data_IF_681930230979
#
_entry.id   IF_681930230979
#
_cell.length_a   1.000
_cell.length_b   1.000
_cell.length_c   1.000
_cell.angle_alpha   90.00
_cell.angle_beta   90.00
_cell.angle_gamma   90.00
#
_symmetry.space_group_name_H-M   'P 1'
#
loop_
_entity.id
_entity.type
_entity.pdbx_description
1 polymer ?
#
# COMPACT_ATOMS: atom_id res chain seq x y z
N UNK A 1 -47.52 10.77 19.39
CA UNK A 1 -46.56 10.52 18.10
C UNK A 1 -46.16 9.22 17.84
N UNK A 2 -46.53 8.17 17.47
CA UNK A 2 -45.49 6.93 17.06
C UNK A 2 -44.53 7.41 16.95
N UNK A 3 -42.90 6.77 17.12
CA UNK A 3 -41.73 7.02 16.50
C UNK A 3 -42.02 5.77 15.21
N UNK A 4 -41.57 6.10 13.82
CA UNK A 4 -41.65 5.09 12.59
C UNK A 4 -40.44 4.27 12.62
N UNK A 5 -41.24 3.06 12.79
CA UNK A 5 -40.13 1.63 13.02
C UNK A 5 -39.39 1.89 11.86
N UNK A 6 -39.45 2.42 10.70
CA UNK A 6 -38.40 2.70 9.58
C UNK A 6 -36.83 2.96 10.11
N UNK A 7 -36.93 3.67 11.07
CA UNK A 7 -35.46 3.62 11.72
C UNK A 7 -34.55 2.59 11.92
N UNK A 8 -35.36 1.33 12.68
CA UNK A 8 -34.65 0.51 13.51
C UNK A 8 -34.04 -0.78 12.48
N UNK A 9 -34.82 -0.72 11.19
CA UNK A 9 -34.30 -1.76 9.96
C UNK A 9 -32.90 -1.14 9.10
N UNK A 10 -32.63 0.02 9.13
CA UNK A 10 -31.74 0.42 8.75
C UNK A 10 -30.13 0.23 9.99
N UNK A 11 -30.57 0.48 10.93
CA UNK A 11 -29.67 0.31 11.89
C UNK A 11 -29.06 -1.35 11.90
N UNK A 12 -30.08 -2.13 11.68
CA UNK A 12 -29.55 -3.57 12.19
C UNK A 12 -29.03 -3.67 10.97
N UNK A 13 -29.87 -3.58 9.69
CA UNK A 13 -28.86 -3.72 8.26
C UNK A 13 -27.27 -3.71 7.97
N UNK A 14 -27.13 -2.22 8.44
CA UNK A 14 -25.65 -1.52 8.72
C UNK A 14 -24.83 -2.85 9.89
N UNK A 15 -25.31 -3.24 10.66
CA UNK A 15 -24.45 -3.95 11.71
C UNK A 15 -24.29 -5.39 11.05
N UNK A 16 -25.66 -6.17 10.31
CA UNK A 16 -25.18 -7.48 9.65
C UNK A 16 -24.04 -7.37 8.34
N UNK A 17 -24.12 -6.06 7.76
CA UNK A 17 -23.20 -6.04 6.82
C UNK A 17 -21.75 -5.70 7.36
N UNK A 18 -21.49 -5.18 8.16
CA UNK A 18 -20.14 -4.97 8.87
C UNK A 18 -19.51 -5.81 9.13
N UNK A 19 -20.13 -6.90 10.08
CA UNK A 19 -20.04 -8.36 10.55
C UNK A 19 -19.72 -8.84 9.82
N UNK A 20 -20.42 -9.18 8.36
CA UNK A 20 -20.39 -9.56 7.04
C UNK A 20 -19.00 -9.62 6.70
N UNK A 21 -18.65 -8.49 6.17
CA UNK A 21 -17.56 -7.80 5.75
C UNK A 21 -15.88 -8.17 7.26
N UNK A 22 -16.14 -7.83 8.17
CA UNK A 22 -15.15 -8.60 8.80
C UNK A 22 -15.04 -10.28 9.29
N UNK A 23 -15.65 -10.59 8.85
CA UNK A 23 -15.68 -12.17 8.88
C UNK A 23 -15.07 -12.61 7.51
N UNK A 24 -15.42 -11.65 6.02
CA UNK A 24 -14.88 -11.69 4.73
C UNK A 24 -13.36 -11.87 4.88
N UNK A 25 -12.71 -10.55 5.60
CA UNK A 25 -11.63 -9.73 5.80
C UNK A 25 -10.40 -10.77 6.57
N UNK A 26 -11.43 -11.43 7.95
CA UNK A 26 -10.67 -12.08 8.53
C UNK A 26 -10.22 -13.84 7.95
N UNK A 27 -11.35 -14.08 7.29
CA UNK A 27 -11.02 -15.06 6.73
C UNK A 27 -9.72 -15.29 5.62
N UNK A 28 -9.58 -14.27 4.57
CA UNK A 28 -8.94 -13.65 3.71
C UNK A 28 -7.06 -13.61 3.89
N UNK A 29 -7.34 -12.84 5.56
CA UNK A 29 -6.19 -12.72 6.29
C UNK A 29 -5.23 -14.02 6.54
N UNK A 30 -6.60 -15.26 7.29
CA UNK A 30 -6.68 -15.85 7.54
C UNK A 30 -5.69 -17.17 7.03
N UNK A 31 -6.52 -16.92 5.12
CA UNK A 31 -6.17 -18.04 4.27
C UNK A 31 -4.87 -17.60 3.94
N UNK A 32 -4.10 -16.46 3.81
CA UNK A 32 -3.21 -15.78 3.96
C UNK A 32 -1.85 -16.19 4.59
N UNK A 33 -2.15 -15.82 5.70
CA UNK A 33 -1.19 -16.03 7.00
C UNK A 33 -1.05 -17.71 6.89
N UNK A 34 -2.04 -18.77 6.47
CA UNK A 34 -1.59 -20.29 6.32
C UNK A 34 -1.25 -20.62 5.17
N UNK A 35 -1.48 -19.61 4.40
CA UNK A 35 -0.75 -20.04 3.11
C UNK A 35 0.70 -19.46 3.44
N UNK A 36 0.83 -18.28 3.85
CA UNK A 36 2.25 -18.18 3.58
C UNK A 36 3.29 -19.02 4.42
N UNK A 37 2.49 -19.51 6.02
CA UNK A 37 3.05 -20.35 7.13
C UNK A 37 3.59 -22.05 6.01
N UNK A 38 2.54 -22.31 5.56
CA UNK A 38 2.91 -23.35 4.90
C UNK A 38 3.84 -23.28 3.55
N UNK A 39 4.06 -22.42 3.37
CA UNK A 39 5.57 -21.65 2.00
C UNK A 39 6.25 -22.11 2.94
N UNK A 40 6.54 -22.02 4.35
CA UNK A 40 7.47 -21.22 5.07
C UNK A 40 8.08 -22.80 5.92
N UNK A 41 7.26 -23.57 6.12
CA UNK A 41 7.39 -24.98 6.66
C UNK A 41 7.70 -26.04 5.50
N UNK A 42 6.65 -25.84 4.29
CA UNK A 42 6.77 -27.04 3.39
C UNK A 42 7.96 -26.67 2.72
N UNK A 43 9.31 -27.83 2.79
CA UNK A 43 10.18 -27.76 1.45
C UNK A 43 9.76 -28.09 -0.02
N UNK A 44 9.59 -26.80 -0.64
CA UNK A 44 9.03 -26.91 -2.13
C UNK A 44 10.56 -27.33 -2.61
N UNK A 45 11.15 -28.32 -3.22
CA UNK A 45 12.12 -29.13 -3.96
C UNK A 45 12.00 -27.76 -5.61
N UNK A 46 13.13 -27.06 -5.88
CA UNK A 46 13.06 -26.36 -7.06
C UNK A 46 12.33 -25.29 -6.91
N UNK A 47 12.42 -24.92 -5.34
CA UNK A 47 12.35 -23.15 -5.21
C UNK A 47 13.69 -22.31 -5.10
N UNK A 48 14.85 -23.31 -4.44
CA UNK A 48 16.34 -23.03 -4.20
C UNK A 48 16.72 -23.04 -5.42
N UNK A 49 17.53 -21.79 -6.02
CA UNK A 49 18.42 -21.54 -6.97
C UNK A 49 17.65 -21.76 -8.23
N UNK A 50 16.55 -21.15 -8.53
CA UNK A 50 15.72 -21.20 -9.76
C UNK A 50 16.71 -20.62 -10.67
N UNK A 51 16.99 -20.89 -11.70
CA UNK A 51 17.57 -20.12 -12.81
C UNK A 51 16.24 -18.74 -13.39
N UNK A 52 15.04 -18.64 -13.46
CA UNK A 52 14.48 -18.18 -13.16
C UNK A 52 14.04 -16.85 -12.21
N UNK A 53 14.48 -17.32 -11.00
CA UNK A 53 14.11 -16.22 -9.91
C UNK A 53 14.38 -14.50 -10.18
N UNK A 54 15.32 -13.98 -11.14
CA UNK A 54 15.54 -12.82 -10.91
C UNK A 54 14.06 -12.41 -12.21
N UNK A 55 14.29 -12.57 -13.40
CA UNK A 55 12.45 -12.27 -14.16
C UNK A 55 11.48 -12.71 -13.53
N UNK A 56 11.18 -13.72 -12.40
CA UNK A 56 9.71 -13.90 -11.71
C UNK A 56 9.82 -12.40 -10.62
N UNK A 57 10.92 -12.49 -9.24
CA UNK A 57 11.11 -11.00 -8.56
C UNK A 57 10.51 -9.78 -9.46
N UNK A 58 11.11 -9.45 -10.66
CA UNK A 58 10.84 -8.35 -11.71
C UNK A 58 9.91 -8.31 -11.97
N UNK A 59 8.74 -9.13 -11.89
CA UNK A 59 7.40 -9.55 -12.72
C UNK A 59 6.84 -8.79 -11.63
N UNK A 60 7.07 -9.42 -10.28
CA UNK A 60 6.52 -9.43 -8.88
C UNK A 60 6.51 -7.99 -8.21
N UNK A 61 7.60 -7.25 -8.40
CA UNK A 61 7.75 -6.12 -8.16
C UNK A 61 7.19 -5.42 -8.97
N UNK A 62 7.18 -5.64 -10.51
CA UNK A 62 6.52 -4.36 -11.03
C UNK A 62 4.86 -4.40 -11.13
N UNK A 63 4.43 -5.86 -10.71
CA UNK A 63 2.98 -5.35 -10.06
C UNK A 63 2.57 -4.93 -9.24
N UNK A 64 3.60 -4.58 -8.20
CA UNK A 64 3.67 -4.26 -6.68
C UNK A 64 3.41 -2.43 -6.98
N UNK A 65 4.49 -2.24 -7.62
CA UNK A 65 4.75 -0.50 -8.76
C UNK A 65 3.48 -0.30 -9.02
N UNK A 66 2.88 -0.97 -9.90
CA UNK A 66 1.39 -0.64 -10.53
C UNK A 66 0.55 -0.29 -9.67
N UNK A 67 0.37 -1.59 -8.93
CA UNK A 67 -0.55 -1.88 -7.82
C UNK A 67 -0.80 -0.05 -6.87
N UNK A 68 0.40 -0.23 -6.38
CA UNK A 68 0.52 1.37 -5.91
C UNK A 68 0.43 2.84 -6.46
N UNK A 69 0.85 2.87 -7.70
CA UNK A 69 0.56 3.68 -9.07
C UNK A 69 -0.61 4.03 -8.92
N UNK A 70 -1.77 3.08 -8.99
CA UNK A 70 -3.07 2.93 -9.14
C UNK A 70 -3.67 3.87 -7.84
N UNK A 71 -3.39 3.15 -6.75
CA UNK A 71 -3.71 3.58 -5.56
C UNK A 71 -3.28 5.19 -5.64
N UNK A 72 -2.47 5.17 -5.99
CA UNK A 72 -1.91 6.81 -6.20
C UNK A 72 -2.68 7.77 -7.02
N UNK A 73 -2.97 7.13 -8.57
CA UNK A 73 -3.83 7.78 -9.35
C UNK A 73 -5.76 7.92 -9.04
N UNK A 74 -6.00 6.90 -8.40
CA UNK A 74 -7.33 6.39 -8.14
C UNK A 74 -7.76 7.78 -6.57
N UNK A 75 -7.01 7.45 -5.66
CA UNK A 75 -7.03 8.36 -4.68
C UNK A 75 -6.68 9.65 -4.94
N UNK A 76 -6.01 10.11 -5.62
CA UNK A 76 -6.06 11.58 -6.20
C UNK A 76 -6.72 12.08 -6.90
N UNK A 77 -7.48 11.04 -7.97
CA UNK A 77 -8.45 11.02 -8.54
C UNK A 77 -9.98 11.52 -7.94
N UNK A 78 -10.13 10.88 -6.63
CA UNK A 78 -11.21 10.83 -6.03
C UNK A 78 -11.07 11.76 -5.05
N UNK A 79 -10.27 12.06 -4.72
CA UNK A 79 -9.90 14.08 -3.77
C UNK A 79 -10.23 14.90 -4.56
N UNK A 80 -10.23 14.72 -5.47
CA UNK A 80 -10.60 16.22 -6.89
C UNK A 80 -12.11 16.37 -6.45
N UNK A 81 -12.74 15.25 -6.46
CA UNK A 81 -14.19 15.26 -6.09
C UNK A 81 -14.58 15.09 -4.57
N UNK A 82 -14.09 14.19 -4.09
CA UNK A 82 -14.49 14.20 -2.35
C UNK A 82 -13.50 14.68 -1.36
N UNK A 83 -12.83 15.63 -1.61
CA UNK A 83 -12.21 16.60 -0.56
C UNK A 83 -12.13 15.54 0.72
N UNK A 84 -11.96 14.33 0.41
CA UNK A 84 -11.31 13.55 1.81
C UNK A 84 -9.71 13.99 2.11
N UNK A 85 -9.53 14.05 3.39
CA UNK A 85 -7.91 14.58 3.87
C UNK A 85 -7.59 12.73 3.59
N UNK A 86 -8.14 11.73 3.95
CA UNK A 86 -7.71 10.34 3.89
C UNK A 86 -7.37 9.99 2.74
N UNK A 87 -7.97 10.08 1.47
CA UNK A 87 -7.96 10.17 -0.03
C UNK A 87 -6.71 10.78 -0.25
N UNK A 88 -6.26 12.21 -0.17
CA UNK A 88 -4.95 12.34 0.08
C UNK A 88 -3.98 11.87 0.66
N UNK A 89 -3.84 11.77 1.97
CA UNK A 89 -3.09 10.76 2.65
C UNK A 89 -2.43 9.96 1.64
N UNK A 90 -3.62 8.96 1.29
CA UNK A 90 -3.47 7.48 0.71
C UNK A 90 -2.54 7.62 -0.67
N UNK A 91 -3.04 9.11 -1.66
CA UNK A 91 -2.27 9.18 -2.67
C UNK A 91 -0.63 9.52 -2.41
N UNK A 92 -0.58 10.40 -1.63
CA UNK A 92 0.64 10.92 -1.49
C UNK A 92 1.57 9.86 -1.18
N UNK A 93 1.03 9.15 -0.06
CA UNK A 93 1.95 8.02 1.05
C UNK A 93 2.40 6.53 -0.70
N UNK A 94 1.42 6.62 -1.38
CA UNK A 94 1.47 5.41 -2.49
C UNK A 94 2.13 5.97 -3.43
N UNK A 95 2.26 7.12 -3.78
CA UNK A 95 2.75 7.73 -4.55
C UNK A 95 4.57 7.18 -3.99
N UNK A 96 4.81 8.00 -3.22
CA UNK A 96 6.33 7.39 -2.48
C UNK A 96 6.41 6.19 -2.48
N UNK A 97 5.67 5.20 -2.09
CA UNK A 97 5.66 3.79 -2.09
C UNK A 97 5.99 3.42 -3.50
N UNK A 98 5.15 3.56 -4.22
CA UNK A 98 5.63 3.44 -6.12
C UNK A 98 7.32 4.13 -6.72
N UNK A 99 7.55 5.06 -5.82
CA UNK A 99 8.62 5.62 -5.82
C UNK A 99 9.68 4.34 -5.66
N UNK A 100 10.39 3.99 -4.37
CA UNK A 100 10.91 3.22 -3.69
C UNK A 100 10.84 2.06 -3.72
N UNK A 101 9.75 1.26 -4.38
CA UNK A 101 9.36 0.12 -4.74
C UNK A 101 10.37 0.27 -6.38
N UNK A 102 9.90 1.04 -7.09
CA UNK A 102 10.76 1.32 -8.38
C UNK A 102 12.69 1.22 -8.21
N UNK A 103 12.76 1.75 -6.83
CA UNK A 103 14.37 2.38 -6.48
C UNK A 103 14.82 0.80 -6.07
N UNK A 104 14.27 -0.18 -5.14
CA UNK A 104 14.13 -1.25 -4.93
C UNK A 104 14.58 -2.04 -6.18
N UNK A 105 13.40 -2.44 -7.49
CA UNK A 105 13.55 -2.94 -8.31
C UNK A 105 14.66 -2.79 -9.18
N UNK A 106 15.38 -1.75 -9.47
CA UNK A 106 16.41 -0.93 -9.93
C UNK A 106 17.73 -1.25 -9.35
N UNK A 107 17.86 -1.52 -8.16
CA UNK A 107 18.71 -1.47 -7.28
C UNK A 107 19.23 -2.81 -7.10
N UNK A 108 18.33 -3.81 -7.13
CA UNK A 108 18.37 -5.33 -7.07
C UNK A 108 19.48 -5.89 -7.45
N UNK A 109 20.43 -6.85 -7.06
CA UNK A 109 21.91 -7.97 -7.47
C UNK A 109 21.26 -8.01 -9.02
N UNK A 110 22.34 -8.25 -9.90
CA UNK A 110 21.86 -8.25 -11.27
C UNK A 110 21.06 -7.76 -12.35
N UNK A 111 20.73 -6.22 -11.66
CA UNK A 111 20.31 -5.66 -12.60
C UNK A 111 21.60 -4.30 -13.24
N UNK A 112 21.34 -4.06 -14.24
CA UNK A 112 22.21 -2.67 -14.49
C UNK A 112 22.14 -1.21 -13.69
N UNK A 113 23.42 -1.12 -13.53
CA UNK A 113 24.01 0.37 -12.66
C UNK A 113 23.24 1.38 -12.82
N UNK A 114 22.68 1.89 -11.70
CA UNK A 114 21.50 2.40 -11.87
C UNK A 114 22.08 4.02 -11.15
N UNK A 115 23.05 5.18 -11.11
CA UNK A 115 22.95 6.07 -10.48
C UNK A 115 24.21 5.68 -9.88
N UNK A 116 24.05 4.28 -9.17
CA UNK A 116 25.69 3.78 -8.20
C UNK A 116 24.84 2.47 -8.20
N UNK A 117 26.15 1.71 -8.30
CA UNK A 117 26.57 0.18 -8.24
C UNK A 117 25.40 -0.92 -7.80
N UNK A 118 24.46 -1.35 -8.45
CA UNK A 118 23.23 -2.24 -7.65
C UNK A 118 24.06 -3.12 -6.31
N UNK A 119 23.63 -3.14 -5.03
CA UNK A 119 23.97 -3.68 -3.88
C UNK A 119 22.78 -3.94 -3.34
N UNK A 120 22.50 -5.39 -2.80
CA UNK A 120 21.89 -6.24 -1.80
C UNK A 120 20.90 -5.12 -0.65
N UNK A 121 22.42 -4.53 -0.08
CA UNK A 121 21.70 -3.40 1.09
C UNK A 121 21.07 -2.35 1.07
N UNK A 122 21.52 -1.79 -0.05
CA UNK A 122 20.50 -0.35 -0.69
C UNK A 122 19.41 -1.18 -1.43
N UNK A 123 19.37 -2.46 -2.09
CA UNK A 123 17.45 -2.88 -2.09
C UNK A 123 17.00 -3.09 -1.16
N UNK A 124 17.33 -3.74 -0.18
CA UNK A 124 16.72 -4.28 1.03
C UNK A 124 15.82 -2.41 1.71
N UNK A 125 17.46 -1.47 1.89
CA UNK A 125 17.00 -0.36 2.44
C UNK A 125 15.70 0.38 2.05
N UNK A 126 15.95 0.54 0.14
CA UNK A 126 14.71 0.78 -0.20
C UNK A 126 13.21 0.43 0.12
N UNK A 127 13.54 -1.54 0.01
CA UNK A 127 12.20 -2.00 0.51
C UNK A 127 11.55 -2.39 1.52
N UNK A 128 12.05 -1.58 2.73
CA UNK A 128 11.96 -1.25 4.19
C UNK A 128 11.76 -0.51 3.88
N UNK A 129 11.94 0.95 3.13
CA UNK A 129 11.27 2.08 3.30
C UNK A 129 10.20 2.14 3.04
N UNK A 130 9.92 1.72 2.00
CA UNK A 130 8.75 1.80 0.99
C UNK A 130 7.57 0.92 1.68
N UNK A 131 7.87 -0.38 2.56
CA UNK A 131 7.12 -1.16 3.62
C UNK A 131 6.94 -0.13 4.82
N UNK A 132 7.35 0.33 5.78
CA UNK A 132 7.07 1.22 6.22
C UNK A 132 6.66 2.48 6.07
N UNK A 133 6.46 3.54 4.66
CA UNK A 133 6.04 4.21 3.71
C UNK A 133 4.17 3.93 3.75
N UNK A 134 4.10 2.72 3.08
CA UNK A 134 3.15 2.23 3.03
C UNK A 134 1.91 1.65 4.40
N UNK A 135 2.72 1.33 5.87
CA UNK A 135 2.46 0.71 6.72
C UNK A 135 1.93 2.03 7.56
N UNK A 136 2.72 2.82 7.37
CA UNK A 136 2.19 4.45 8.24
C UNK A 136 1.31 4.97 7.66
N UNK A 137 1.09 5.34 6.40
CA UNK A 137 0.04 5.50 5.53
C UNK A 137 -0.90 4.79 5.99
N UNK A 138 -1.41 3.71 5.62
CA UNK A 138 -2.30 2.92 6.04
C UNK A 138 -3.09 3.03 7.70
N UNK A 139 -2.25 3.11 8.65
CA UNK A 139 -2.44 3.45 9.83
C UNK A 139 -2.73 4.51 9.93
N UNK A 140 -2.38 5.54 9.49
CA UNK A 140 -2.96 6.84 9.63
C UNK A 140 -4.42 7.17 9.22
N UNK A 141 -4.10 6.46 8.08
CA UNK A 141 -5.23 6.74 7.32
C UNK A 141 -6.87 5.83 7.74
N UNK A 142 -6.43 4.76 8.16
CA UNK A 142 -6.94 3.92 9.72
C UNK A 142 -7.32 4.77 11.07
N UNK A 143 -6.62 5.26 11.35
CA UNK A 143 -6.63 6.09 12.92
C UNK A 143 -7.76 7.38 12.67
N UNK A 144 -7.74 7.84 11.25
CA UNK A 144 -8.11 9.59 10.89
C UNK A 144 -10.03 9.21 10.63
N UNK A 145 -10.73 10.15 11.20
CA UNK A 145 -11.58 10.16 10.60
C UNK A 145 -12.40 10.73 9.58
N UNK A 146 -12.60 10.05 8.12
CA UNK A 146 -13.43 10.57 7.09
C UNK A 146 -13.58 12.27 7.15
N UNK A 147 -12.82 13.40 7.08
CA UNK A 147 -13.29 14.95 6.93
C UNK A 147 -12.97 15.33 5.61
N UNK A 148 -14.10 16.28 5.32
CA UNK A 148 -13.44 16.94 3.88
C UNK A 148 -12.62 18.22 4.19
N UNK A 149 -11.47 18.13 3.09
CA UNK A 149 -10.37 19.30 3.60
C UNK A 149 -10.88 20.38 2.81
N UNK A 150 -10.33 21.21 3.43
CA UNK A 150 -10.56 22.93 3.03
C UNK A 150 -9.96 23.30 1.99
N UNK A 151 -8.53 23.46 2.30
CA UNK A 151 -7.57 23.93 1.34
C UNK A 151 -6.69 23.42 0.28
N UNK A 152 -6.82 23.84 -0.98
CA UNK A 152 -6.23 23.38 -2.13
C UNK A 152 -4.95 23.68 -2.31
N UNK A 153 -4.13 24.23 -1.10
CA UNK A 153 -2.62 24.46 -1.01
C UNK A 153 -2.24 23.29 -0.37
N UNK A 154 -2.72 22.65 0.51
CA UNK A 154 -2.46 21.30 0.97
C UNK A 154 -2.07 19.88 0.33
N UNK A 155 -3.05 19.75 -0.50
CA UNK A 155 -2.11 19.12 -1.51
C UNK A 155 -1.13 18.77 -1.93
N UNK A 156 -0.59 20.03 -2.44
CA UNK A 156 1.06 19.99 -2.86
C UNK A 156 1.95 20.03 -1.89
N UNK A 157 1.72 20.51 -0.73
CA UNK A 157 1.92 20.50 0.28
C UNK A 157 2.60 18.81 1.17
N UNK A 158 1.61 18.09 1.25
CA UNK A 158 1.17 16.87 1.73
C UNK A 158 2.25 15.80 0.55
N UNK A 159 2.23 16.26 -1.08
CA UNK A 159 2.95 15.21 -1.98
C UNK A 159 4.29 15.98 -1.81
N UNK A 160 4.53 17.14 -1.49
CA UNK A 160 6.02 17.51 -1.14
C UNK A 160 6.89 17.00 -0.47
N UNK A 161 5.94 16.95 0.56
CA UNK A 161 6.29 15.92 1.96
C UNK A 161 6.70 14.83 1.62
N UNK A 162 5.74 14.03 0.85
CA UNK A 162 6.04 12.38 1.05
C UNK A 162 7.38 12.95 0.01
N UNK A 163 7.18 13.00 -1.09
CA UNK A 163 8.22 13.15 -2.33
C UNK A 163 9.72 13.41 -1.56
N UNK A 164 9.69 14.49 -0.42
CA UNK A 164 10.69 15.09 0.52
C UNK A 164 11.38 14.04 1.47
N UNK A 165 10.56 12.95 1.69
CA UNK A 165 10.52 12.22 2.56
C UNK A 165 11.50 10.73 1.73
N UNK A 166 10.54 10.54 0.87
CA UNK A 166 11.34 9.35 -0.73
C UNK A 166 13.27 10.06 -1.14
N UNK A 167 12.88 11.59 -1.18
CA UNK A 167 14.67 11.93 -1.77
C UNK A 167 15.73 11.68 -0.18
N UNK A 168 15.30 11.90 1.09
CA UNK A 168 16.02 11.81 2.18
C UNK A 168 16.22 10.17 2.36
N UNK A 169 15.67 9.14 2.01
CA UNK A 169 16.05 7.72 1.55
C UNK A 169 17.17 7.31 0.49
N UNK A 170 17.27 8.33 -0.65
CA UNK A 170 18.16 8.63 -1.61
C UNK A 170 19.35 9.12 -1.81
N UNK A 171 19.92 9.43 -0.08
CA UNK A 171 21.11 10.49 0.00
C UNK A 171 21.56 9.41 1.70
#
# INVERSE_FOLDING_TARGET
MPIPLRHLWLFSSRHASHRQGLRRSALLLGTLCLAMLLVAVVPLPGLLGLAGYLPLHMLLETLAIVVAALVFAISWASYRRLRADTLLSLACGFAGVAILDFSHMLSFQGMPDFITPADPEKAISFWLAARGMAAGTLLWVALRPWKASGQPFERWAILGLSLFAVAVVHI
#
